data_IF_227787389472
#
_entry.id   IF_227787389472
#
_cell.length_a   1.000
_cell.length_b   1.000
_cell.length_c   1.000
_cell.angle_alpha   90.00
_cell.angle_beta   90.00
_cell.angle_gamma   90.00
#
_symmetry.space_group_name_H-M   'P 1'
#
loop_
_entity.id
_entity.type
_entity.pdbx_description
1 polymer ?
#
# COMPACT_ATOMS: atom_id res chain seq x y z
N UNK A 1 -28.86 -4.43 10.15
CA UNK A 1 -27.60 -4.79 9.12
C UNK A 1 -26.52 -5.83 9.77
N UNK A 2 -26.45 -6.98 8.82
CA UNK A 2 -25.37 -8.16 9.30
C UNK A 2 -24.09 -7.35 10.11
N UNK A 3 -23.44 -8.46 10.94
CA UNK A 3 -21.54 -7.99 11.15
C UNK A 3 -21.01 -7.74 10.40
N UNK A 4 -21.00 -8.56 8.89
CA UNK A 4 -20.05 -8.70 8.18
C UNK A 4 -20.51 -7.57 7.38
N UNK A 5 -21.34 -7.19 6.60
CA UNK A 5 -21.83 -6.13 6.19
C UNK A 5 -20.71 -4.83 6.83
N UNK A 6 -21.01 -4.55 8.14
CA UNK A 6 -20.32 -3.43 9.15
C UNK A 6 -18.87 -4.06 8.68
N UNK A 7 -18.48 -4.76 8.47
CA UNK A 7 -16.97 -5.08 8.30
C UNK A 7 -16.52 -4.69 7.51
N UNK A 8 -17.03 -4.86 6.16
CA UNK A 8 -16.76 -4.09 4.61
C UNK A 8 -17.29 -3.27 4.80
N UNK A 9 -17.85 -2.59 4.95
CA UNK A 9 -18.27 -1.02 5.10
C UNK A 9 -16.94 -0.31 5.72
N UNK A 10 -16.23 -1.05 7.08
CA UNK A 10 -15.51 -0.40 7.92
C UNK A 10 -13.79 -0.34 6.96
N UNK A 11 -13.65 -1.92 6.22
CA UNK A 11 -12.48 -1.89 5.21
C UNK A 11 -12.77 -1.22 4.05
N UNK A 12 -14.11 -0.76 3.34
CA UNK A 12 -13.83 0.65 2.51
C UNK A 12 -13.72 1.80 3.00
N UNK A 13 -14.22 2.11 4.15
CA UNK A 13 -13.71 3.46 4.91
C UNK A 13 -12.19 3.69 5.10
N UNK A 14 -11.46 2.57 5.72
CA UNK A 14 -10.14 2.37 5.70
C UNK A 14 -9.62 2.78 3.98
N UNK A 15 -10.27 1.99 3.48
CA UNK A 15 -9.58 2.31 2.03
C UNK A 15 -9.58 4.03 1.29
N UNK A 16 -10.82 3.89 1.57
CA UNK A 16 -11.26 5.83 1.51
C UNK A 16 -10.41 6.69 2.23
N UNK A 17 -10.26 6.47 3.36
CA UNK A 17 -9.81 7.32 4.11
C UNK A 17 -7.85 7.55 3.84
N UNK A 18 -6.96 6.25 3.70
CA UNK A 18 -6.13 6.18 3.16
C UNK A 18 -5.79 6.95 1.58
N UNK A 19 -6.52 7.26 0.76
CA UNK A 19 -6.77 7.18 -0.50
C UNK A 19 -6.74 8.68 -0.65
N UNK A 20 -7.47 9.70 0.36
CA UNK A 20 -7.91 10.75 0.14
C UNK A 20 -6.56 11.34 1.24
N UNK A 21 -6.19 10.63 2.15
CA UNK A 21 -4.92 11.19 2.85
C UNK A 21 -3.78 11.49 2.50
N UNK A 22 -3.23 10.25 1.35
CA UNK A 22 -2.18 9.94 -0.05
C UNK A 22 -2.25 10.92 -0.33
N UNK A 23 -3.50 11.18 -0.98
CA UNK A 23 -3.32 12.24 -1.91
C UNK A 23 -3.56 13.83 -1.63
N UNK A 24 -4.18 13.70 -0.26
CA UNK A 24 -4.19 15.43 0.39
C UNK A 24 -2.71 15.38 0.91
N UNK A 25 -1.72 15.07 1.23
CA UNK A 25 -0.58 14.75 1.43
C UNK A 25 0.09 15.38 0.15
N UNK A 26 0.15 14.45 -0.78
CA UNK A 26 0.53 14.73 -1.98
C UNK A 26 0.42 16.03 -2.49
N UNK A 27 -0.57 16.61 -2.41
CA UNK A 27 -1.09 17.74 -2.29
C UNK A 27 -0.24 18.74 -1.71
N UNK A 28 -0.05 18.42 -1.07
CA UNK A 28 0.21 19.72 0.23
C UNK A 28 1.52 19.46 0.21
N UNK A 29 2.24 18.45 0.12
CA UNK A 29 3.82 18.61 -0.36
C UNK A 29 4.63 19.40 -1.74
N UNK A 30 3.56 18.93 -2.76
CA UNK A 30 3.48 19.57 -3.93
C UNK A 30 2.90 21.09 -4.08
N UNK A 31 2.06 21.82 -3.65
CA UNK A 31 1.50 22.73 -3.28
C UNK A 31 1.92 23.61 -2.59
N UNK A 32 1.41 23.74 -1.42
CA UNK A 32 1.54 24.81 -0.20
C UNK A 32 3.11 24.64 0.46
N UNK A 33 3.71 23.47 0.44
CA UNK A 33 5.35 23.37 0.45
C UNK A 33 6.01 23.72 -0.43
N UNK A 34 5.56 23.94 -2.03
CA UNK A 34 5.84 23.99 -3.03
C UNK A 34 7.56 23.03 -3.72
N UNK A 35 7.46 22.18 -3.25
CA UNK A 35 8.48 20.50 -3.66
C UNK A 35 7.70 20.20 -4.68
N UNK A 36 8.08 21.15 -5.93
CA UNK A 36 7.22 20.36 -7.04
C UNK A 36 8.29 19.50 -8.18
N UNK A 37 9.74 19.94 -7.85
CA UNK A 37 10.80 19.33 -8.90
C UNK A 37 11.83 18.55 -8.38
N UNK A 38 11.91 17.44 -9.00
CA UNK A 38 12.98 16.19 -8.19
C UNK A 38 14.26 16.61 -7.55
N UNK A 39 14.23 16.32 -6.27
CA UNK A 39 15.49 16.46 -5.41
C UNK A 39 15.31 17.42 -4.53
N UNK A 40 13.99 18.08 -5.02
CA UNK A 40 13.77 19.64 -3.71
C UNK A 40 13.59 18.53 -2.47
N UNK A 41 13.76 19.97 -1.65
CA UNK A 41 13.78 18.86 0.16
C UNK A 41 13.62 20.14 1.22
N UNK A 42 12.78 19.73 2.21
CA UNK A 42 12.33 20.18 3.10
C UNK A 42 13.12 19.78 4.58
N UNK A 43 13.98 20.03 5.04
CA UNK A 43 14.35 19.50 6.40
C UNK A 43 13.65 19.30 7.17
N UNK A 44 12.86 19.00 8.09
CA UNK A 44 12.05 18.59 9.26
C UNK A 44 12.63 18.30 10.60
N UNK A 45 13.70 17.28 10.49
CA UNK A 45 14.21 17.00 11.51
C UNK A 45 15.67 16.29 11.39
N UNK A 46 16.62 16.21 12.50
CA UNK A 46 17.93 15.53 11.95
C UNK A 46 18.08 13.84 11.16
N UNK A 47 16.87 13.08 11.14
CA UNK A 47 16.62 11.45 10.67
C UNK A 47 15.40 11.63 9.68
N UNK A 48 14.39 12.88 9.41
CA UNK A 48 13.23 13.03 8.28
C UNK A 48 13.56 14.26 7.52
N UNK A 49 13.09 14.60 6.61
CA UNK A 49 12.77 15.16 5.30
C UNK A 49 11.66 14.92 4.24
N UNK A 50 11.08 16.18 3.95
CA UNK A 50 10.62 15.46 2.83
C UNK A 50 11.79 15.81 1.41
N UNK A 51 11.48 14.91 0.65
CA UNK A 51 12.47 15.02 -0.52
C UNK A 51 11.79 14.87 -1.99
N UNK A 52 11.49 15.41 -2.72
CA UNK A 52 10.40 15.24 -4.03
C UNK A 52 10.99 14.56 -4.85
N UNK A 53 10.21 13.05 -5.20
CA UNK A 53 10.79 12.14 -5.97
C UNK A 53 9.88 11.68 -6.74
N UNK A 54 9.92 11.47 -8.33
CA UNK A 54 9.13 11.22 -9.11
C UNK A 54 9.71 9.72 -9.37
N UNK A 55 8.55 8.81 -8.81
CA UNK A 55 8.41 7.18 -8.82
C UNK A 55 8.09 6.42 -10.30
N UNK A 56 8.71 6.59 -11.08
CA UNK A 56 8.41 5.84 -12.33
C UNK A 56 8.32 3.89 -12.21
N UNK A 57 8.38 3.50 -11.30
CA UNK A 57 8.15 2.11 -10.83
C UNK A 57 9.40 0.88 -11.00
N UNK A 58 10.50 1.27 -11.94
CA UNK A 58 11.37 0.17 -12.34
C UNK A 58 12.61 0.63 -13.00
N UNK A 59 13.50 0.39 -12.20
CA UNK A 59 15.02 0.79 -12.49
C UNK A 59 15.73 -0.55 -13.29
N UNK A 60 15.07 -1.42 -14.00
CA UNK A 60 15.82 -2.41 -14.82
C UNK A 60 15.96 -1.84 -15.73
N UNK A 61 17.19 -1.65 -16.01
CA UNK A 61 18.04 -0.69 -17.12
C UNK A 61 17.57 -1.56 -18.76
N UNK A 62 16.85 -1.80 -18.74
CA UNK A 62 15.94 -2.92 -20.15
C UNK A 62 14.74 -2.35 -20.94
N UNK A 63 13.94 -1.11 -19.85
CA UNK A 63 12.81 -0.38 -19.92
C UNK A 63 12.85 0.67 -19.74
N UNK A 64 12.94 1.73 -20.70
CA UNK A 64 12.85 2.51 -20.66
C UNK A 64 11.78 3.26 -19.44
N UNK A 65 12.03 3.36 -18.27
CA UNK A 65 11.03 3.76 -17.22
C UNK A 65 9.91 4.88 -17.04
N UNK A 66 9.94 5.86 -18.77
CA UNK A 66 9.38 6.63 -18.49
C UNK A 66 8.62 6.50 -20.28
N UNK A 67 8.80 5.01 -20.73
CA UNK A 67 8.04 5.21 -22.05
C UNK A 67 6.28 4.98 -21.24
N UNK A 68 5.67 5.03 -22.47
CA UNK A 68 3.86 5.23 -22.19
C UNK A 68 3.74 4.01 -22.24
N UNK A 69 4.36 2.74 -22.85
CA UNK A 69 4.40 1.54 -22.54
C UNK A 69 4.11 0.88 -21.39
N UNK A 70 5.64 1.57 -20.48
CA UNK A 70 5.58 0.66 -18.85
C UNK A 70 4.92 1.53 -18.41
N UNK A 71 4.49 2.47 -18.14
CA UNK A 71 3.41 3.35 -17.23
C UNK A 71 1.94 2.67 -17.65
N UNK A 72 1.47 2.34 -18.80
CA UNK A 72 0.29 1.72 -18.81
C UNK A 72 0.16 -0.06 -18.15
N UNK A 73 1.36 -0.63 -18.67
CA UNK A 73 1.56 -1.78 -17.39
C UNK A 73 1.71 -1.99 -16.18
N UNK A 74 2.50 -0.73 -15.88
CA UNK A 74 2.34 -0.59 -14.68
C UNK A 74 0.84 -0.02 -13.79
N UNK A 75 0.19 0.59 -14.40
CA UNK A 75 -1.12 1.13 -13.86
C UNK A 75 -1.88 -0.26 -14.23
N UNK A 76 -2.09 -1.26 -15.46
CA UNK A 76 -3.06 -2.35 -15.61
C UNK A 76 -2.21 -3.42 -14.71
N UNK A 77 -0.92 -3.59 -14.41
CA UNK A 77 -0.54 -4.38 -13.66
C UNK A 77 -0.99 -4.32 -11.67
N UNK A 78 -1.55 -2.92 -11.89
CA UNK A 78 -0.80 -2.25 -10.01
C UNK A 78 -2.80 -2.48 -9.76
N UNK A 79 -3.69 -1.93 -11.15
CA UNK A 79 -5.06 -2.14 -11.23
C UNK A 79 -5.53 -3.88 -10.77
N UNK A 80 -5.17 -4.52 -11.50
CA UNK A 80 -5.42 -5.99 -11.09
C UNK A 80 -5.00 -6.58 -10.28
N UNK A 81 -3.97 -5.80 -9.04
CA UNK A 81 -4.05 -6.79 -8.09
C UNK A 81 -4.40 -5.43 -7.20
N UNK A 82 -5.15 -4.78 -7.21
CA UNK A 82 -5.78 -3.63 -6.52
C UNK A 82 -7.76 -4.65 -6.63
N UNK A 83 -7.54 -4.76 -7.54
CA UNK A 83 -8.69 -5.76 -7.95
C UNK A 83 -9.25 -7.26 -7.28
N UNK A 84 -7.89 -7.81 -6.94
CA UNK A 84 -7.75 -8.98 -6.47
C UNK A 84 -8.14 -8.65 -5.07
N UNK A 85 -7.51 -7.68 -4.37
CA UNK A 85 -7.62 -7.36 -3.33
C UNK A 85 -9.05 -7.16 -2.91
N UNK A 86 -9.51 -6.32 -3.48
CA UNK A 86 -10.95 -5.58 -3.36
C UNK A 86 -11.54 -6.26 -3.16
N UNK A 87 -11.69 -7.64 -4.16
CA UNK A 87 -12.51 -9.24 -4.28
C UNK A 87 -12.53 -9.80 -2.99
N UNK A 88 -11.10 -10.04 -2.61
CA UNK A 88 -10.63 -10.91 -1.63
C UNK A 88 -11.33 -10.05 0.07
N UNK A 89 -11.60 -8.45 -0.21
CA UNK A 89 -12.09 -7.86 1.29
C UNK A 89 -13.02 -8.30 1.32
N UNK A 90 -14.05 -8.26 -0.02
CA UNK A 90 -15.63 -8.27 -0.08
C UNK A 90 -15.82 -9.90 0.16
N UNK A 91 -14.60 -10.73 -0.17
CA UNK A 91 -15.35 -12.27 0.35
C UNK A 91 -14.87 -12.30 1.97
N UNK A 92 -14.01 -11.65 2.29
CA UNK A 92 -13.43 -11.99 3.62
C UNK A 92 -14.55 -11.70 5.20
N UNK A 93 -14.99 -12.04 6.05
CA UNK A 93 -15.54 -12.15 7.18
C UNK A 93 -14.79 -11.68 8.27
N UNK A 94 -13.58 -11.82 8.37
CA UNK A 94 -12.80 -11.68 9.88
C UNK A 94 -12.78 -9.86 9.43
N UNK A 95 -13.04 -9.25 10.40
CA UNK A 95 -12.76 -7.23 10.91
C UNK A 95 -11.47 -7.62 10.66
N UNK A 96 -10.66 -8.40 11.63
CA UNK A 96 -9.09 -8.22 11.18
C UNK A 96 -8.59 -8.06 10.18
N UNK A 97 -8.81 -9.31 9.16
CA UNK A 97 -8.14 -8.92 7.82
C UNK A 97 -8.77 -8.11 6.77
N UNK A 98 -10.10 -7.81 7.40
CA UNK A 98 -10.66 -6.68 6.12
C UNK A 98 -9.92 -5.35 6.31
N UNK A 99 -9.59 -4.83 7.40
CA UNK A 99 -8.75 -3.15 7.64
C UNK A 99 -7.55 -3.54 6.86
N UNK A 100 -7.02 -4.35 6.99
CA UNK A 100 -4.97 -4.30 6.48
C UNK A 100 -5.88 -4.67 4.67
N UNK A 101 -6.68 -5.25 4.64
CA UNK A 101 -7.26 -5.37 3.20
C UNK A 101 -7.71 -3.80 2.37
N UNK A 102 -8.00 -3.05 3.29
CA UNK A 102 -8.32 -1.93 3.32
C UNK A 102 -7.14 -1.03 3.43
N UNK A 103 -5.99 -1.16 4.04
CA UNK A 103 -5.26 0.02 4.20
C UNK A 103 -4.44 -0.32 2.21
N UNK A 104 -4.08 -1.63 2.14
CA UNK A 104 -3.67 -1.69 0.97
C UNK A 104 -4.26 -1.67 -0.15
N UNK A 105 -5.60 -1.66 -0.30
CA UNK A 105 -6.31 -1.06 -1.59
C UNK A 105 -6.36 0.20 -1.40
N UNK A 106 -6.46 1.35 -0.18
CA UNK A 106 -6.43 2.56 -0.75
C UNK A 106 -4.95 3.05 -0.81
N UNK A 107 -3.90 2.44 -0.32
CA UNK A 107 -2.44 2.79 -0.81
C UNK A 107 -2.91 2.35 -2.21
N UNK A 108 -3.14 1.17 -2.68
CA UNK A 108 -2.70 1.24 -4.68
C UNK A 108 -3.85 1.62 -5.29
N UNK A 109 -5.27 2.24 -4.75
CA UNK A 109 -5.74 3.22 -5.51
C UNK A 109 -4.94 4.35 -5.28
N UNK A 110 -4.02 5.26 -4.23
CA UNK A 110 -3.42 6.34 -4.59
C UNK A 110 -2.54 6.47 -5.80
N UNK A 111 -1.67 5.11 -5.51
CA UNK A 111 -0.76 5.43 -6.30
C UNK A 111 -0.99 5.29 -7.84
N UNK A 112 -2.08 4.39 -8.10
CA UNK A 112 -2.48 4.14 -9.55
C UNK A 112 -3.14 5.67 -10.12
N UNK A 113 -3.84 6.39 -9.12
CA UNK A 113 -4.28 7.73 -9.72
C UNK A 113 -2.92 8.78 -9.99
N UNK A 114 -1.95 8.20 -9.08
CA UNK A 114 -0.46 9.14 -10.04
C UNK A 114 -0.66 8.56 -10.91
N UNK A 115 -0.01 7.23 -11.34
CA UNK A 115 0.62 6.68 -12.26
C UNK A 115 -0.46 6.82 -14.14
N UNK A 116 -1.88 7.07 -13.73
CA UNK A 116 -2.88 7.88 -14.26
C UNK A 116 -2.86 8.56 -14.90
N UNK A 117 -2.34 10.03 -14.07
CA UNK A 117 -2.45 11.21 -14.26
C UNK A 117 -0.96 11.89 -14.50
N UNK A 118 -0.33 11.61 -13.78
CA UNK A 118 1.41 11.85 -13.90
C UNK A 118 2.49 10.97 -14.60
N UNK A 119 2.07 10.03 -14.48
CA UNK A 119 3.15 8.68 -15.69
C UNK A 119 3.82 8.08 -14.31
N UNK A 120 4.30 8.71 -12.88
CA UNK A 120 4.80 8.47 -11.98
C UNK A 120 4.05 8.74 -10.32
N UNK A 121 4.61 7.87 -9.67
CA UNK A 121 4.39 7.90 -7.99
C UNK A 121 5.00 8.99 -7.53
N UNK A 122 4.21 10.09 -6.64
CA UNK A 122 4.97 11.12 -6.07
C UNK A 122 5.09 10.64 -4.77
N UNK A 123 6.85 10.09 -4.52
CA UNK A 123 7.45 9.91 -3.04
C UNK A 123 7.81 11.45 -2.63
N UNK A 124 7.99 11.71 -1.19
CA UNK A 124 8.13 13.10 -0.52
C UNK A 124 8.71 12.18 0.97
N UNK A 125 8.71 11.23 1.44
CA UNK A 125 9.12 10.58 3.20
C UNK A 125 10.24 10.50 2.61
N UNK A 126 11.56 11.02 3.50
CA UNK A 126 12.91 10.34 3.26
C UNK A 126 13.55 10.36 4.54
N UNK A 127 13.23 9.07 5.01
CA UNK A 127 14.13 8.49 6.17
C UNK A 127 15.73 8.20 6.52
N UNK A 128 16.03 9.14 7.19
CA UNK A 128 17.92 9.13 7.03
C UNK A 128 18.49 9.36 8.34
N UNK A 129 19.85 8.60 8.80
CA UNK A 129 20.20 8.55 9.52
C UNK A 129 21.47 8.85 9.38
N UNK A 130 21.82 10.37 9.21
CA UNK A 130 23.24 10.97 8.59
C UNK A 130 23.16 10.19 6.88
N UNK A 131 24.29 9.54 6.88
CA UNK A 131 24.05 9.27 5.60
C UNK A 131 23.38 8.06 5.33
N UNK A 132 23.08 7.33 6.38
CA UNK A 132 22.41 5.95 6.28
C UNK A 132 21.17 6.37 5.81
N UNK A 133 20.45 5.70 4.48
CA UNK A 133 19.11 5.41 4.27
C UNK A 133 18.45 4.26 4.03
N UNK A 134 17.89 3.77 5.57
CA UNK A 134 16.74 2.30 5.54
C UNK A 134 16.01 1.87 4.42
N UNK A 135 15.27 3.34 3.82
CA UNK A 135 14.13 2.76 2.96
C UNK A 135 14.74 4.21 1.86
N UNK A 136 14.23 3.82 0.82
CA UNK A 136 14.36 5.05 -0.67
C UNK A 136 13.22 6.06 0.01
N UNK A 137 12.64 6.86 -0.47
CA UNK A 137 11.93 7.88 -0.28
C UNK A 137 10.65 7.21 -0.92
N UNK A 138 9.48 7.40 -0.07
CA UNK A 138 8.13 6.74 0.07
C UNK A 138 7.23 7.92 0.27
N UNK A 139 6.00 7.30 0.27
CA UNK A 139 4.62 8.00 0.57
C UNK A 139 4.26 7.16 1.31
N UNK A 140 2.62 7.74 1.85
CA UNK A 140 1.74 7.51 2.63
C UNK A 140 1.03 6.05 1.91
N UNK A 141 0.89 5.98 0.92
CA UNK A 141 0.18 5.07 0.00
C UNK A 141 1.18 3.64 -0.03
N UNK A 142 2.58 4.19 0.07
CA UNK A 142 3.34 2.62 0.17
C UNK A 142 3.52 2.08 1.96
N UNK A 143 3.54 2.96 2.29
CA UNK A 143 3.27 2.78 4.18
C UNK A 143 2.24 2.36 4.19
N UNK A 144 0.86 2.54 3.72
CA UNK A 144 -0.49 1.75 4.32
C UNK A 144 -0.28 0.45 3.39
N UNK A 145 0.05 0.30 2.14
CA UNK A 145 0.44 -0.93 1.32
C UNK A 145 1.21 -1.66 2.39
N UNK A 146 2.38 -1.38 2.89
CA UNK A 146 3.52 -2.09 3.70
C UNK A 146 2.63 -2.47 4.89
N UNK A 147 2.02 -2.08 5.89
CA UNK A 147 1.69 -2.01 7.22
C UNK A 147 0.69 -3.10 6.65
N UNK A 148 -0.19 -2.71 5.73
CA UNK A 148 -1.49 -3.82 5.55
C UNK A 148 -1.26 -5.60 4.91
N UNK A 149 0.23 -5.63 4.31
CA UNK A 149 0.53 -7.00 3.90
C UNK A 149 1.41 -7.18 5.47
N UNK A 150 2.25 -6.80 5.93
CA UNK A 150 2.61 -7.06 7.42
C UNK A 150 1.80 -7.49 8.15
N UNK A 151 0.54 -6.91 8.46
CA UNK A 151 -0.67 -7.36 9.36
C UNK A 151 -1.64 -8.72 8.62
N UNK A 152 -1.64 -8.90 7.61
CA UNK A 152 -1.84 -10.20 7.15
C UNK A 152 -0.96 -10.76 6.73
N UNK A 153 -0.12 -11.13 6.29
CA UNK A 153 0.84 -11.99 6.83
C UNK A 153 1.06 -12.30 8.40
N UNK A 154 1.31 -11.31 9.21
CA UNK A 154 1.29 -12.01 10.57
C UNK A 154 0.36 -12.47 11.34
N UNK A 155 -0.87 -12.32 10.96
CA UNK A 155 -2.53 -13.00 11.17
C UNK A 155 -2.24 -14.16 10.74
N UNK A 156 -1.68 -14.30 9.04
CA UNK A 156 -1.86 -15.77 8.62
C UNK A 156 -0.70 -16.72 9.26
N UNK A 157 0.38 -16.23 9.51
CA UNK A 157 1.15 -17.17 10.50
C UNK A 157 0.57 -17.02 11.96
N UNK A 158 0.30 -17.00 12.97
CA UNK A 158 -0.11 -16.63 14.34
C UNK A 158 -1.62 -17.34 14.27
N UNK A 159 -2.41 -17.49 13.35
CA UNK A 159 -3.68 -17.79 13.62
C UNK A 159 -3.48 -19.41 12.70
N UNK A 160 -3.08 -19.66 11.69
CA UNK A 160 -2.47 -20.84 11.85
C UNK A 160 -2.17 -22.04 12.36
N UNK A 161 -1.35 -21.56 13.53
CA UNK A 161 -0.78 -22.02 14.84
C UNK A 161 -1.50 -22.84 16.00
N UNK A 162 -3.16 -21.71 15.57
CA UNK A 162 -4.45 -22.36 16.51
C UNK A 162 -5.09 -23.53 16.19
N UNK A 163 -4.74 -24.14 15.13
CA UNK A 163 -6.00 -25.28 14.95
C UNK A 163 -5.08 -26.07 15.23
N UNK A 164 -5.98 -26.92 16.28
CA UNK A 164 -5.74 -28.30 16.93
C UNK A 164 -5.87 -29.00 15.11
N UNK A 165 -4.47 -30.03 15.60
CA UNK A 165 -4.45 -31.03 14.27
C UNK A 165 -5.78 -31.62 14.75
N UNK A 166 -6.99 -32.09 14.69
CA UNK A 166 -8.22 -33.60 14.63
C UNK A 166 -7.45 -34.69 14.81
N UNK A 167 -6.68 -35.19 16.08
CA UNK A 167 -6.65 -36.40 16.38
C UNK A 167 -7.76 -37.21 15.51
N UNK A 168 -6.68 -38.06 14.51
CA UNK A 168 -7.74 -38.97 13.76
C UNK A 168 -8.14 -39.66 14.73
N UNK A 169 -9.93 -40.07 14.59
CA UNK A 169 -10.34 -41.43 15.42
C UNK A 169 -9.92 -42.60 15.13
N UNK A 170 -9.34 -43.04 16.12
CA UNK A 170 -9.31 -44.82 16.31
C UNK A 170 -10.36 -45.32 15.06
N UNK A 171 -9.94 -46.41 14.19
CA UNK A 171 -10.15 -47.14 13.71
C UNK A 171 -11.23 -48.05 14.90
N UNK A 172 -12.28 -48.40 15.07
CA UNK A 172 -12.84 -49.65 15.69
C UNK A 172 -13.01 -50.60 14.76
N UNK A 173 -11.66 -51.39 14.98
CA UNK A 173 -11.63 -53.37 14.58
C UNK A 173 -12.97 -53.52 15.27
N UNK A 174 -14.06 -54.13 14.70
CA UNK A 174 -14.89 -55.24 14.85
C UNK A 174 -14.83 -56.01 13.76
#
# INVERSE_FOLDING_TARGET
MSLIYRNRIAGLIVAAAIFIADQALKWYVTGPLGLREDGQQLVLSPFFQFTRTSNYGVSLGFLTAQSMEMRWLLVALTAGIALVVFVWMLREKVRGDILPLGLVLGGALGNIRDRFNFGHVIDYADLHFGTFRPFLVFNLADAAITIGVVIILARSFLIREKRPQQAGAPATET
#
